data_IF_336051554528
#
_entry.id   IF_336051554528
#
_cell.length_a   1.000
_cell.length_b   1.000
_cell.length_c   1.000
_cell.angle_alpha   90.00
_cell.angle_beta   90.00
_cell.angle_gamma   90.00
#
_symmetry.space_group_name_H-M   'P 1'
#
loop_
_entity.id
_entity.type
_entity.pdbx_description
1 polymer ?
#
# COMPACT_ATOMS: atom_id res chain seq x y z
N UNK A 1 14.43 5.52 20.51
CA UNK A 1 14.42 5.53 19.25
C UNK A 1 12.48 4.82 18.76
N UNK A 2 11.71 5.55 17.95
CA UNK A 2 10.08 5.44 17.61
C UNK A 2 10.47 4.64 16.15
N UNK A 3 11.15 3.64 16.16
CA UNK A 3 11.08 2.82 14.95
C UNK A 3 9.89 1.70 14.49
N UNK A 4 9.20 1.47 15.76
CA UNK A 4 7.72 0.94 15.60
C UNK A 4 6.60 1.73 15.35
N UNK A 5 6.82 2.74 16.01
CA UNK A 5 5.71 3.74 15.32
C UNK A 5 5.82 4.75 14.09
N UNK A 6 7.54 4.30 13.81
CA UNK A 6 7.55 4.65 12.07
C UNK A 6 6.85 4.53 11.79
N UNK A 7 7.18 2.74 11.82
CA UNK A 7 7.06 1.86 10.45
C UNK A 7 5.41 1.46 11.17
N UNK A 8 4.48 1.55 11.71
CA UNK A 8 2.89 1.79 11.93
C UNK A 8 2.44 3.21 11.21
N UNK A 9 3.03 4.21 11.77
CA UNK A 9 2.80 5.17 10.59
C UNK A 9 2.88 4.75 8.94
N UNK A 10 3.82 4.25 8.88
CA UNK A 10 4.01 3.94 7.11
C UNK A 10 3.06 2.84 6.56
N UNK A 11 2.83 1.80 7.65
CA UNK A 11 1.37 1.12 7.19
C UNK A 11 0.57 1.86 6.98
N UNK A 12 -0.17 2.48 7.85
CA UNK A 12 -1.50 3.41 7.50
C UNK A 12 -1.14 4.05 6.31
N UNK A 13 0.27 4.63 6.00
CA UNK A 13 0.24 5.34 4.64
C UNK A 13 -0.35 4.70 3.74
N UNK A 14 0.22 3.66 3.85
CA UNK A 14 0.31 2.96 2.68
C UNK A 14 -0.88 2.41 2.25
N UNK A 15 -1.85 2.09 3.38
CA UNK A 15 -3.25 1.70 3.26
C UNK A 15 -4.10 3.15 2.44
N UNK A 16 -3.79 4.26 2.95
CA UNK A 16 -4.35 5.41 2.42
C UNK A 16 -3.65 5.20 0.70
N UNK A 17 -2.41 5.11 0.48
CA UNK A 17 -2.12 5.19 -0.87
C UNK A 17 -2.79 4.07 -1.44
N UNK A 18 -3.37 2.82 -1.47
CA UNK A 18 -3.57 2.06 -1.61
C UNK A 18 -5.84 2.66 -2.16
N UNK A 19 -5.95 3.03 -1.01
CA UNK A 19 -7.39 3.52 -1.38
C UNK A 19 -7.36 4.68 -2.51
N UNK A 20 -6.27 5.07 -2.61
CA UNK A 20 -6.38 6.26 -3.47
C UNK A 20 -6.15 6.05 -4.86
N UNK A 21 -5.16 5.09 -4.73
CA UNK A 21 -5.18 4.14 -6.39
C UNK A 21 -5.94 3.63 -6.97
N UNK A 22 -6.70 2.77 -5.71
CA UNK A 22 -8.16 2.52 -6.33
C UNK A 22 -9.27 3.22 -6.56
N UNK A 23 -9.58 4.60 -6.02
CA UNK A 23 -9.94 5.79 -6.34
C UNK A 23 -9.57 5.95 -8.10
N UNK A 24 -8.23 6.50 -7.77
CA UNK A 24 -7.98 6.51 -9.52
C UNK A 24 -8.39 5.49 -10.63
N UNK A 25 -8.29 4.41 -10.18
CA UNK A 25 -8.73 3.55 -11.09
C UNK A 25 -9.72 3.21 -11.64
N UNK A 26 -11.04 3.81 -10.78
CA UNK A 26 -12.00 3.33 -10.97
C UNK A 26 -12.61 5.28 -11.76
N UNK A 27 -11.90 6.45 -11.37
CA UNK A 27 -11.64 7.27 -12.32
C UNK A 27 -11.58 7.57 -13.55
N UNK A 28 -10.15 6.68 -13.91
CA UNK A 28 -9.62 5.94 -15.52
C UNK A 28 -10.67 5.07 -16.34
N UNK A 29 -11.37 4.49 -15.76
CA UNK A 29 -11.93 3.29 -16.04
C UNK A 29 -13.40 3.53 -16.84
N UNK A 30 -13.00 3.15 -18.36
CA UNK A 30 -14.13 4.02 -19.43
C UNK A 30 -13.51 4.79 -19.84
N UNK A 31 -13.08 5.37 -19.22
CA UNK A 31 -12.18 7.19 -20.19
C UNK A 31 -11.08 7.12 -21.52
N UNK A 32 -11.19 7.97 -21.39
CA UNK A 32 -9.54 8.16 -22.56
C UNK A 32 -8.59 7.84 -21.93
N UNK A 33 -8.05 8.15 -20.79
CA UNK A 33 -7.22 7.36 -19.74
C UNK A 33 -7.19 5.56 -19.45
N UNK A 34 -8.20 5.12 -19.73
CA UNK A 34 -8.00 3.72 -19.44
C UNK A 34 -7.10 2.61 -19.47
N UNK A 35 -6.31 3.08 -20.42
CA UNK A 35 -4.78 2.56 -20.91
C UNK A 35 -4.20 2.78 -19.64
N UNK A 36 -3.93 3.46 -18.58
CA UNK A 36 -3.71 3.83 -16.80
C UNK A 36 -3.44 2.30 -16.34
N UNK A 37 -5.19 1.79 -16.66
CA UNK A 37 -5.18 0.67 -15.86
C UNK A 37 -4.33 -0.55 -15.60
N UNK A 38 -3.39 -0.63 -16.32
CA UNK A 38 -2.21 -1.76 -16.07
C UNK A 38 -1.27 -1.53 -14.92
N UNK A 39 -1.34 0.01 -15.22
CA UNK A 39 0.42 0.27 -14.36
C UNK A 39 -0.45 0.70 -13.04
N UNK A 40 -1.65 0.99 -12.25
CA UNK A 40 -2.18 1.35 -11.83
C UNK A 40 -2.44 -0.22 -10.86
N UNK A 41 -2.69 -1.16 -11.47
CA UNK A 41 -3.07 -2.66 -10.98
C UNK A 41 -1.57 -2.64 -10.17
N UNK A 42 -0.80 -2.51 -11.02
CA UNK A 42 0.84 -3.38 -10.34
C UNK A 42 0.89 -2.26 -9.79
N UNK A 43 1.06 -0.94 -9.12
CA UNK A 43 1.49 -0.18 -8.34
C UNK A 43 0.62 -1.13 -7.23
N UNK A 44 -0.37 -1.47 -7.27
CA UNK A 44 -1.40 -1.89 -6.27
C UNK A 44 -0.65 -2.42 -5.34
N UNK A 45 -0.13 -3.55 -6.65
CA UNK A 45 0.31 -5.40 -6.18
C UNK A 45 1.24 -5.23 -5.45
N UNK A 46 2.20 -3.83 -6.30
CA UNK A 46 3.67 -3.98 -5.39
C UNK A 46 3.15 -3.50 -4.09
N UNK A 47 2.39 -2.36 -3.89
CA UNK A 47 2.40 -1.66 -2.47
C UNK A 47 1.75 -2.23 -1.67
N UNK A 48 0.70 -3.32 -2.01
CA UNK A 48 0.21 -4.56 -1.64
C UNK A 48 1.21 -5.27 -0.97
N UNK A 49 2.37 -5.73 -1.58
CA UNK A 49 3.12 -7.08 -0.90
C UNK A 49 4.20 -6.12 0.13
N UNK A 50 4.67 -4.73 -0.56
CA UNK A 50 5.03 -4.31 0.77
C UNK A 50 4.61 -4.27 1.47
N UNK A 51 3.20 -3.77 2.21
CA UNK A 51 2.14 -3.62 3.16
C UNK A 51 2.47 -4.66 3.96
N UNK A 52 2.11 -5.85 3.06
CA UNK A 52 2.20 -7.67 3.77
C UNK A 52 3.77 -7.60 4.94
N UNK A 53 4.34 -7.32 3.52
CA UNK A 53 5.73 -7.71 4.64
C UNK A 53 6.49 -6.63 6.02
N UNK A 54 5.79 -5.24 5.64
CA UNK A 54 5.70 -4.11 6.52
C UNK A 54 4.71 -5.20 7.75
N UNK A 55 3.50 -5.64 7.87
CA UNK A 55 3.16 -6.02 8.65
C UNK A 55 3.53 -7.34 9.58
N UNK A 56 4.45 -7.88 8.81
CA UNK A 56 5.17 -9.67 9.36
C UNK A 56 6.45 -8.95 9.97
N UNK A 57 7.03 -7.53 9.61
CA UNK A 57 8.14 -7.01 10.56
C UNK A 57 7.38 -6.22 11.78
N UNK A 58 6.74 -5.99 11.58
CA UNK A 58 5.77 -5.33 12.70
C UNK A 58 5.34 -6.32 13.74
N UNK A 59 4.58 -7.77 13.18
CA UNK A 59 4.43 -8.39 14.58
C UNK A 59 5.88 -9.35 14.81
N UNK A 60 6.53 -9.08 13.84
CA UNK A 60 8.37 -10.17 14.67
C UNK A 60 8.84 -9.06 15.44
N UNK A 61 8.97 -7.68 15.49
CA UNK A 61 9.11 -6.95 16.41
C UNK A 61 8.46 -7.10 17.64
N UNK A 62 7.31 -7.53 17.51
CA UNK A 62 5.97 -7.55 18.84
C UNK A 62 6.61 -8.71 19.55
N UNK A 63 7.44 -10.05 19.33
CA UNK A 63 6.98 -11.31 19.32
C UNK A 63 8.39 -11.15 20.38
N UNK A 64 8.51 -11.60 21.82
CA UNK A 64 10.11 -12.01 22.68
C UNK A 64 10.48 -12.73 22.37
N UNK A 65 11.99 -12.81 21.79
CA UNK A 65 12.81 -13.55 21.36
C UNK A 65 13.21 -14.62 22.79
#
# INVERSE_FOLDING_TARGET
MALHADLTSLSSTLDQMLERLEAAATDVRGTDRDGLLGDLYEIERHLRSANRRLSRTLTAMQKPS
#
